data_IF_429063966342
#
_entry.id   IF_429063966342
#
_cell.length_a   1.000
_cell.length_b   1.000
_cell.length_c   1.000
_cell.angle_alpha   90.00
_cell.angle_beta   90.00
_cell.angle_gamma   90.00
#
_symmetry.space_group_name_H-M   'P 1'
#
loop_
_entity.id
_entity.type
_entity.pdbx_description
1 polymer ?
#
# COMPACT_ATOMS: atom_id res chain seq x y z
N UNK A 1 -9.22 31.90 -2.02
CA UNK A 1 -8.68 30.59 -1.60
C UNK A 1 -7.69 30.08 -1.24
N UNK A 2 -8.12 28.42 -1.18
CA UNK A 2 -8.27 27.43 0.03
C UNK A 2 -6.32 26.80 -0.30
N UNK A 3 -5.66 27.38 1.06
CA UNK A 3 -4.79 26.59 0.78
C UNK A 3 -4.94 24.93 0.00
N UNK A 4 -4.58 24.66 -0.40
CA UNK A 4 -4.36 23.09 -0.41
C UNK A 4 -3.31 23.04 0.48
N UNK A 5 -3.96 21.39 0.37
CA UNK A 5 -3.70 20.87 1.57
C UNK A 5 -2.29 19.83 1.71
N UNK A 6 -1.14 19.82 2.41
CA UNK A 6 -0.16 19.82 1.95
C UNK A 6 0.06 18.04 1.79
N UNK A 7 -0.90 17.26 1.78
CA UNK A 7 -1.28 15.91 1.89
C UNK A 7 -1.18 15.74 0.27
N UNK A 8 -2.56 16.62 -0.33
CA UNK A 8 -2.70 16.65 -1.94
C UNK A 8 -1.97 16.88 -2.98
N UNK A 9 -0.77 18.21 -1.87
CA UNK A 9 0.18 18.43 -2.90
C UNK A 9 1.41 17.48 -3.10
N UNK A 10 1.32 15.90 -1.88
CA UNK A 10 2.26 15.15 -2.07
C UNK A 10 1.83 14.04 -3.25
N UNK A 11 0.48 14.29 -3.14
CA UNK A 11 0.07 12.99 -4.08
C UNK A 11 -0.08 13.57 -5.37
N UNK A 12 -0.10 14.93 -5.68
CA UNK A 12 0.23 15.16 -6.84
C UNK A 12 1.69 14.89 -7.27
N UNK A 13 2.39 15.42 -6.43
CA UNK A 13 3.67 15.11 -6.75
C UNK A 13 4.61 13.57 -7.18
N UNK A 14 3.43 13.04 -6.79
CA UNK A 14 3.46 11.29 -6.45
C UNK A 14 3.19 10.89 -8.37
N UNK A 15 2.01 11.23 -8.50
CA UNK A 15 1.24 11.38 -9.86
C UNK A 15 2.06 12.20 -10.84
N UNK A 16 2.70 13.30 -10.52
CA UNK A 16 3.65 13.73 -11.52
C UNK A 16 5.07 12.78 -12.26
N UNK A 17 5.57 12.42 -10.90
CA UNK A 17 6.66 11.18 -11.25
C UNK A 17 6.51 10.47 -11.90
N UNK A 18 5.05 9.52 -11.60
CA UNK A 18 4.83 8.34 -12.30
C UNK A 18 4.37 8.29 -13.96
N UNK A 19 3.93 9.81 -14.10
CA UNK A 19 3.37 10.05 -15.04
C UNK A 19 4.37 10.89 -15.87
N UNK A 20 6.11 10.94 -15.48
CA UNK A 20 7.24 11.57 -16.00
C UNK A 20 7.70 10.45 -16.45
N UNK A 21 7.62 8.87 -16.02
CA UNK A 21 8.45 7.87 -16.34
C UNK A 21 7.20 7.17 -17.77
N UNK A 22 6.18 7.05 -17.61
CA UNK A 22 5.24 6.54 -17.83
C UNK A 22 3.70 7.31 -18.16
N UNK A 23 4.00 7.95 -19.50
CA UNK A 23 3.13 8.64 -20.19
C UNK A 23 1.49 8.68 -19.71
N UNK A 24 1.07 7.22 -20.19
CA UNK A 24 -0.05 6.80 -20.54
C UNK A 24 -0.35 5.68 -19.84
N UNK A 25 -1.57 5.41 -19.22
CA UNK A 25 -1.91 4.02 -18.15
C UNK A 25 -2.36 3.17 -20.23
N UNK A 26 -3.10 2.11 -18.86
CA UNK A 26 -3.55 1.92 -17.73
C UNK A 26 -2.42 1.34 -16.80
N UNK A 27 -2.53 2.20 -15.43
CA UNK A 27 -1.17 2.11 -14.49
C UNK A 27 -1.88 0.91 -13.90
N UNK A 28 -0.73 0.04 -13.01
CA UNK A 28 -0.54 -0.76 -11.91
C UNK A 28 0.47 -0.10 -10.74
N UNK A 29 -0.36 -0.22 -9.54
CA UNK A 29 0.56 0.07 -8.49
C UNK A 29 1.33 -0.88 -7.97
N UNK A 30 1.69 -0.71 -7.14
CA UNK A 30 1.95 -1.41 -5.95
C UNK A 30 2.65 -0.66 -4.45
N UNK A 31 2.34 -1.86 -3.28
CA UNK A 31 2.85 -1.08 -1.88
C UNK A 31 2.38 -2.05 -0.78
N UNK A 32 3.49 -2.15 -0.18
CA UNK A 32 3.95 -3.01 1.15
C UNK A 32 3.10 -2.24 2.45
N UNK A 33 2.27 -2.91 3.36
CA UNK A 33 2.11 -2.47 4.59
C UNK A 33 1.40 -1.35 4.32
N UNK A 34 1.55 -0.05 5.03
CA UNK A 34 1.33 1.49 4.48
C UNK A 34 1.85 1.96 3.35
N UNK A 35 2.73 1.54 2.59
CA UNK A 35 2.70 1.67 1.02
C UNK A 35 1.67 1.13 -0.24
N UNK A 36 1.11 0.50 0.58
CA UNK A 36 -0.34 -0.18 -0.17
C UNK A 36 -1.49 0.90 0.22
N UNK A 37 -1.27 1.73 1.15
CA UNK A 37 -2.43 2.58 1.77
C UNK A 37 -2.18 3.86 0.62
N UNK A 38 -0.74 4.42 0.76
CA UNK A 38 -0.48 5.54 0.29
C UNK A 38 -1.05 5.31 -1.45
N UNK A 39 -0.70 3.90 -2.09
CA UNK A 39 -0.68 3.32 -3.65
C UNK A 39 -2.18 3.50 -3.59
N UNK A 40 -2.95 3.10 -2.54
CA UNK A 40 -4.64 3.57 -2.90
C UNK A 40 -4.92 4.98 -2.89
N UNK A 41 -4.55 5.96 -2.22
CA UNK A 41 -4.75 7.38 -2.42
C UNK A 41 -3.63 8.37 -3.76
N UNK A 42 -3.17 7.28 -3.71
CA UNK A 42 -2.19 7.87 -5.40
C UNK A 42 -3.05 7.44 -6.94
N UNK A 43 -3.98 5.92 -6.31
CA UNK A 43 -4.32 5.96 -6.86
C UNK A 43 -5.60 6.52 -7.58
N UNK A 44 -6.50 7.33 -6.41
CA UNK A 44 -7.68 8.06 -6.36
C UNK A 44 -7.22 9.48 -6.98
N UNK A 45 -5.81 10.06 -6.46
CA UNK A 45 -5.56 11.26 -7.17
C UNK A 45 -4.97 10.84 -9.03
N UNK A 46 -5.01 10.04 -9.24
CA UNK A 46 -4.61 9.47 -10.58
C UNK A 46 -6.25 9.56 -11.36
N UNK A 47 -7.34 8.87 -11.13
CA UNK A 47 -8.20 8.88 -11.62
C UNK A 47 -9.37 10.19 -10.78
N UNK A 48 -9.23 10.38 -10.33
CA UNK A 48 -9.41 11.82 -10.28
C UNK A 48 -8.93 13.24 -11.70
N UNK A 49 -7.36 12.78 -12.01
CA UNK A 49 -6.85 13.64 -13.16
C UNK A 49 -7.33 12.70 -14.44
N UNK A 50 -8.04 11.86 -14.53
CA UNK A 50 -8.87 11.01 -15.68
C UNK A 50 -8.29 10.16 -16.40
N UNK A 51 -6.95 9.72 -15.14
CA UNK A 51 -6.00 8.73 -15.69
C UNK A 51 -6.53 7.41 -15.02
N UNK A 52 -6.63 6.27 -15.89
CA UNK A 52 -6.92 5.03 -15.46
C UNK A 52 -5.91 3.88 -14.43
N UNK A 53 -6.00 3.71 -13.37
CA UNK A 53 -5.04 2.64 -12.76
C UNK A 53 -6.26 1.54 -13.00
N UNK A 54 -5.45 0.26 -13.77
CA UNK A 54 -5.90 -0.85 -13.55
C UNK A 54 -6.03 -1.53 -12.39
N UNK A 55 -5.01 -1.62 -11.45
CA UNK A 55 -5.06 -2.73 -10.66
C UNK A 55 -3.86 -1.87 -9.26
N UNK A 56 -4.13 -2.30 -8.15
CA UNK A 56 -3.51 -2.07 -7.46
C UNK A 56 -3.22 -3.57 -6.51
N UNK A 57 -1.85 -3.61 -6.41
CA UNK A 57 -1.27 -4.89 -6.24
C UNK A 57 -1.02 -4.50 -4.00
N UNK A 58 -1.56 -5.08 -3.14
CA UNK A 58 -0.96 -4.47 -1.66
C UNK A 58 0.05 -5.74 -0.96
N UNK A 59 0.73 -5.94 -0.50
CA UNK A 59 1.39 -6.93 0.72
C UNK A 59 1.14 -6.25 2.05
N UNK A 60 0.39 -6.74 2.21
CA UNK A 60 -0.73 -7.03 3.46
C UNK A 60 -0.46 -6.10 4.45
N UNK A 61 -1.54 -5.01 3.53
CA UNK A 61 -2.30 -3.75 4.16
C UNK A 61 -3.34 -4.03 4.44
N UNK A 62 -3.89 -3.26 5.33
CA UNK A 62 -4.90 -2.94 6.03
C UNK A 62 -5.45 -2.12 5.68
N UNK A 63 -7.09 -1.39 5.11
CA UNK A 63 -7.66 -0.01 4.96
C UNK A 63 -7.54 0.55 6.23
N UNK A 64 -6.58 2.03 6.54
CA UNK A 64 -6.42 2.76 7.46
C UNK A 64 -7.09 3.37 7.75
N UNK A 65 -7.83 3.60 9.32
CA UNK A 65 -8.84 4.21 9.75
C UNK A 65 -8.73 4.31 11.52
N UNK A 66 -9.42 4.83 12.12
CA UNK A 66 -9.33 5.09 13.69
C UNK A 66 -9.15 3.84 14.00
N UNK A 67 -9.84 2.85 13.95
CA UNK A 67 -9.88 1.50 14.60
C UNK A 67 -8.24 0.84 14.49
N UNK A 68 -8.17 0.73 13.15
CA UNK A 68 -6.48 -0.01 12.48
C UNK A 68 -5.45 0.76 13.23
N UNK A 69 -5.49 2.20 13.57
CA UNK A 69 -4.57 3.28 13.99
C UNK A 69 -4.42 2.68 16.06
N UNK A 70 -5.62 2.69 16.23
CA UNK A 70 -5.76 2.12 17.63
C UNK A 70 -5.03 0.88 17.84
N UNK A 71 -5.44 -0.08 17.37
CA UNK A 71 -4.52 -1.70 16.78
C UNK A 71 -2.83 -1.20 17.02
N UNK A 72 -2.65 -0.19 15.95
CA UNK A 72 -1.21 -0.30 15.44
C UNK A 72 -0.35 0.27 16.09
N UNK A 73 -1.12 1.10 17.15
CA UNK A 73 -0.24 1.55 18.71
C UNK A 73 -0.17 0.77 19.29
N UNK A 74 -0.92 0.27 19.19
CA UNK A 74 -0.66 -0.58 21.07
C UNK A 74 0.58 -1.89 20.37
N UNK A 75 0.25 -2.25 18.91
CA UNK A 75 1.41 -3.13 18.46
C UNK A 75 2.69 -2.55 18.43
N UNK A 76 2.69 -1.39 18.46
CA UNK A 76 3.86 -0.85 18.13
C UNK A 76 4.32 -0.34 19.50
N UNK A 77 4.04 0.06 20.51
CA UNK A 77 4.46 0.12 21.80
C UNK A 77 4.77 -1.37 22.70
N UNK A 78 4.25 -2.72 21.97
CA UNK A 78 4.85 -3.52 22.83
C UNK A 78 5.69 -4.11 21.72
N UNK A 79 6.32 -3.57 20.82
CA UNK A 79 7.35 -4.31 19.49
C UNK A 79 8.35 -2.97 20.76
N UNK A 80 8.27 -1.87 20.59
CA UNK A 80 9.31 -0.82 21.07
C UNK A 80 9.80 -1.35 22.67
N UNK A 81 9.19 -2.02 23.38
CA UNK A 81 9.11 -2.54 24.82
C UNK A 81 10.14 -3.77 24.33
N UNK A 82 9.35 -4.69 23.87
CA UNK A 82 10.03 -6.21 23.23
C UNK A 82 12.20 -5.97 22.68
N UNK A 83 11.95 -5.00 22.14
CA UNK A 83 12.55 -4.23 21.22
C UNK A 83 13.93 -3.86 21.41
N UNK A 84 14.50 -4.02 23.10
CA UNK A 84 15.91 -4.12 23.41
C UNK A 84 17.33 -4.11 22.52
N UNK A 85 16.51 -4.52 21.40
CA UNK A 85 17.45 -5.28 19.97
C UNK A 85 17.82 -4.30 19.27
N UNK A 86 19.37 -4.20 18.87
CA UNK A 86 20.02 -3.87 17.78
C UNK A 86 19.02 -3.18 17.03
N UNK A 87 19.02 -1.74 16.50
CA UNK A 87 18.79 -0.95 16.05
C UNK A 87 19.38 -1.17 15.27
N UNK A 88 19.34 -1.64 13.74
CA UNK A 88 20.32 -1.39 12.72
C UNK A 88 21.16 0.18 12.39
N UNK A 89 22.63 -0.22 12.82
CA UNK A 89 23.18 1.15 12.83
C UNK A 89 22.66 2.40 11.88
N UNK A 90 22.35 2.16 10.60
CA UNK A 90 21.45 2.93 9.40
C UNK A 90 19.95 3.56 9.74
N UNK A 91 19.33 3.15 10.85
CA UNK A 91 18.07 3.18 11.46
C UNK A 91 18.06 5.11 12.44
N UNK A 92 19.50 4.39 13.06
CA UNK A 92 19.78 5.88 14.07
C UNK A 92 20.22 7.18 13.32
N UNK A 93 20.52 6.98 11.54
CA UNK A 93 20.57 8.16 11.82
C UNK A 93 20.06 9.06 11.20
N UNK A 94 19.81 10.50 11.77
CA UNK A 94 18.91 11.47 11.47
C UNK A 94 18.09 11.85 10.33
N UNK A 95 18.81 11.15 8.95
CA UNK A 95 17.79 11.14 7.92
C UNK A 95 16.68 9.61 8.13
N UNK A 96 16.85 8.83 8.27
CA UNK A 96 16.25 7.88 8.45
C UNK A 96 15.59 7.97 9.36
N UNK A 97 16.11 8.49 10.52
CA UNK A 97 14.67 9.23 11.43
C UNK A 97 13.79 10.21 11.17
N UNK A 98 14.49 11.22 10.11
CA UNK A 98 13.36 11.94 10.25
C UNK A 98 12.07 11.36 8.70
N UNK A 99 12.87 10.64 8.21
CA UNK A 99 11.96 9.88 7.17
C UNK A 99 11.12 9.03 7.67
N UNK A 100 11.30 8.25 8.94
CA UNK A 100 10.11 7.51 9.64
C UNK A 100 9.30 8.51 10.61
N UNK A 101 9.47 9.36 11.36
CA UNK A 101 8.77 10.56 11.84
C UNK A 101 8.00 11.00 10.35
N UNK A 102 8.61 11.23 9.40
CA UNK A 102 7.19 12.46 8.40
C UNK A 102 6.25 10.87 8.04
N UNK A 103 7.20 9.94 8.21
CA UNK A 103 6.11 8.72 7.80
C UNK A 103 4.64 8.37 8.55
N UNK A 104 4.93 8.42 9.87
CA UNK A 104 4.04 8.10 11.29
C UNK A 104 3.00 9.33 11.02
N UNK A 105 3.75 10.76 10.73
CA UNK A 105 2.72 11.88 11.27
C UNK A 105 1.96 11.74 9.48
N UNK A 106 2.12 10.97 8.62
CA UNK A 106 1.22 11.03 7.27
C UNK A 106 0.15 9.65 8.38
N UNK A 107 0.88 8.67 8.25
CA UNK A 107 -0.07 7.71 8.45
C UNK A 107 -1.12 8.16 9.61
N UNK A 108 -0.71 9.01 11.02
CA UNK A 108 -1.65 9.49 11.88
C UNK A 108 -2.79 9.80 11.22
N UNK A 109 -2.39 10.71 10.10
CA UNK A 109 -3.29 12.25 9.44
C UNK A 109 -4.30 10.90 8.61
N UNK A 110 -3.75 9.68 8.16
CA UNK A 110 -4.55 9.02 6.86
C UNK A 110 -6.04 8.51 7.34
N UNK A 111 -6.69 8.54 6.66
CA UNK A 111 -7.81 7.97 6.56
C UNK A 111 -8.73 7.40 4.91
N UNK A 112 -7.89 6.03 4.86
CA UNK A 112 -8.37 5.74 3.66
C UNK A 112 -9.97 5.65 3.35
N UNK A 113 -10.38 5.96 2.70
CA UNK A 113 -11.72 6.43 2.20
C UNK A 113 -12.02 6.84 1.17
N UNK A 114 -13.28 6.41 0.50
CA UNK A 114 -13.94 6.84 -0.55
C UNK A 114 -13.46 5.78 -1.91
N UNK A 115 -13.63 5.04 -2.86
CA UNK A 115 -13.89 4.66 -4.00
C UNK A 115 -12.64 4.75 -5.29
N UNK A 116 -11.94 3.44 -5.46
CA UNK A 116 -11.29 3.57 -6.54
C UNK A 116 -11.88 2.73 -7.78
N UNK A 117 -11.51 2.87 -9.11
CA UNK A 117 -12.01 2.02 -10.36
C UNK A 117 -11.06 1.17 -10.56
N UNK A 118 -9.85 0.76 -10.05
CA UNK A 118 -8.70 -0.11 -10.62
C UNK A 118 -9.44 -1.19 -9.07
N UNK A 119 -9.09 -2.68 -9.68
CA UNK A 119 -8.86 -3.81 -8.59
C UNK A 119 -7.57 -3.77 -8.08
N UNK A 120 -8.19 -4.44 -6.67
CA UNK A 120 -7.26 -4.46 -5.71
C UNK A 120 -6.73 -5.51 -5.40
N UNK A 121 -5.49 -6.41 -5.67
CA UNK A 121 -5.26 -7.48 -5.44
C UNK A 121 -4.40 -7.31 -3.57
N UNK A 122 -4.41 -8.51 -2.84
CA UNK A 122 -3.81 -7.97 -1.43
C UNK A 122 -3.78 -9.80 -0.93
N UNK A 123 -2.34 -9.52 -0.88
CA UNK A 123 -1.50 -10.25 -0.05
C UNK A 123 -1.38 -10.55 1.04
N UNK A 124 -2.07 -11.57 1.46
CA UNK A 124 -2.69 -11.51 3.10
C UNK A 124 -1.48 -12.63 3.76
N UNK A 125 -1.21 -12.28 5.03
CA UNK A 125 -1.18 -13.05 6.04
C UNK A 125 -1.42 -12.75 7.50
N UNK A 126 -1.26 -13.90 8.33
CA UNK A 126 -2.25 -14.07 9.61
C UNK A 126 -1.69 -12.74 10.47
N UNK A 127 -2.85 -11.88 10.83
CA UNK A 127 -2.13 -10.87 11.95
C UNK A 127 -3.92 -10.58 12.85
N UNK A 128 -3.65 -9.68 13.51
CA UNK A 128 -4.46 -9.11 14.41
C UNK A 128 -5.72 -8.28 13.53
N UNK A 129 -5.13 -7.70 12.30
CA UNK A 129 -5.97 -7.15 11.45
C UNK A 129 -6.29 -7.65 10.13
N UNK A 130 -6.40 -9.30 10.65
CA UNK A 130 -6.68 -10.05 8.93
C UNK A 130 -7.98 -10.50 8.79
N UNK A 131 -9.09 -9.54 9.95
CA UNK A 131 -10.06 -9.57 9.11
C UNK A 131 -10.59 -8.47 8.74
N UNK A 132 -10.00 -7.38 8.94
CA UNK A 132 -9.99 -6.00 8.48
C UNK A 132 -10.09 -5.86 6.99
N UNK A 133 -8.70 -6.39 6.78
CA UNK A 133 -8.18 -6.46 5.52
C UNK A 133 -9.21 -6.70 4.67
N UNK A 134 -10.12 -7.23 4.91
CA UNK A 134 -11.75 -7.42 3.94
C UNK A 134 -12.63 -6.66 3.68
N UNK A 135 -12.27 -5.30 4.70
CA UNK A 135 -13.04 -3.78 4.26
C UNK A 135 -12.29 -2.85 2.78
N UNK A 136 -11.40 -3.84 2.71
CA UNK A 136 -11.07 -3.20 1.08
C UNK A 136 -11.90 -3.51 -0.01
N UNK A 137 -12.63 -4.54 -0.01
CA UNK A 137 -14.11 -4.91 -0.87
C UNK A 137 -14.86 -3.62 -1.18
N UNK A 138 -14.79 -2.65 -0.22
CA UNK A 138 -15.60 -1.52 -0.05
C UNK A 138 -15.33 -0.21 -0.82
N UNK A 139 -14.06 -0.41 -1.04
CA UNK A 139 -13.28 0.85 -1.36
C UNK A 139 -12.97 0.77 -2.66
N UNK A 140 -13.48 -0.24 -3.70
CA UNK A 140 -13.00 -0.43 -5.13
C UNK A 140 -14.39 -0.68 -5.77
N UNK A 141 -14.65 0.26 -6.80
CA UNK A 141 -16.02 -0.30 -7.89
C UNK A 141 -15.72 -2.02 -8.46
N UNK A 142 -14.42 -2.14 -8.34
CA UNK A 142 -14.11 -3.73 -9.61
C UNK A 142 -14.23 -4.56 -8.01
N UNK A 143 -13.19 -5.18 -8.05
CA UNK A 143 -12.75 -6.15 -8.20
C UNK A 143 -11.59 -6.32 -6.58
N UNK A 144 -11.88 -6.83 -4.97
CA UNK A 144 -11.18 -7.56 -3.83
C UNK A 144 -10.75 -8.82 -4.07
N UNK A 145 -9.64 -9.12 -4.29
CA UNK A 145 -9.16 -10.16 -4.16
C UNK A 145 -7.59 -10.55 -3.40
N UNK A 146 -8.07 -11.74 -2.44
CA UNK A 146 -7.06 -11.81 -1.42
C UNK A 146 -6.09 -13.30 -1.87
N UNK A 147 -4.74 -13.06 -1.46
CA UNK A 147 -4.10 -14.50 -1.81
C UNK A 147 -3.02 -14.37 -0.80
N UNK A 148 -3.02 -15.86 -0.23
CA UNK A 148 -2.07 -16.18 1.03
C UNK A 148 -0.39 -15.82 1.22
N UNK A 149 -0.07 -15.25 1.61
CA UNK A 149 1.21 -14.83 1.84
C UNK A 149 1.89 -15.98 2.27
N UNK A 150 3.47 -15.90 2.91
CA UNK A 150 3.95 -16.72 3.65
C UNK A 150 4.97 -16.15 4.48
N UNK A 151 4.94 -16.60 5.88
CA UNK A 151 5.89 -15.60 6.73
C UNK A 151 4.78 -14.82 7.74
N UNK A 152 5.05 -14.10 8.24
CA UNK A 152 4.84 -13.15 9.48
C UNK A 152 5.05 -11.23 8.05
N UNK A 153 4.10 -10.28 9.36
CA UNK A 153 3.78 -9.29 8.03
C UNK A 153 5.26 -8.33 7.77
N UNK A 154 6.37 -8.72 8.88
CA UNK A 154 7.97 -8.49 8.26
C UNK A 154 8.32 -9.07 7.92
N UNK A 155 8.37 -10.26 7.60
CA UNK A 155 8.76 -11.56 6.96
C UNK A 155 9.21 -11.90 5.67
N UNK A 156 7.73 -11.10 4.96
CA UNK A 156 7.06 -11.62 3.86
C UNK A 156 8.29 -10.86 2.51
N UNK A 157 9.01 -10.14 3.04
CA UNK A 157 9.97 -9.64 1.88
C UNK A 157 11.65 -10.21 2.11
N UNK A 158 11.59 -10.97 3.59
CA UNK A 158 12.84 -11.45 4.22
C UNK A 158 13.34 -12.69 2.91
N UNK A 159 14.87 -12.96 3.12
CA UNK A 159 15.45 -13.95 2.42
C UNK A 159 14.42 -15.44 2.46
N UNK A 160 14.16 -15.92 3.36
CA UNK A 160 13.50 -16.90 3.69
C UNK A 160 11.91 -17.16 2.72
N UNK A 161 10.57 -16.26 2.49
CA UNK A 161 9.90 -16.38 2.32
C UNK A 161 9.91 -15.47 0.96
N UNK A 162 10.77 -14.64 0.87
CA UNK A 162 10.76 -13.55 -0.82
C UNK A 162 10.52 -13.93 -1.60
N UNK A 163 10.81 -15.07 -2.19
CA UNK A 163 10.63 -16.25 -3.65
C UNK A 163 8.90 -16.52 -3.78
N UNK A 164 8.33 -16.90 -2.84
CA UNK A 164 7.05 -17.60 -2.89
C UNK A 164 6.52 -16.34 -2.80
N UNK A 165 6.40 -15.45 -2.16
CA UNK A 165 5.55 -14.03 -2.33
C UNK A 165 5.93 -13.35 -3.44
N UNK A 166 6.73 -12.87 -4.15
CA UNK A 166 7.18 -12.69 -5.30
C UNK A 166 6.22 -13.34 -6.24
N UNK A 167 6.63 -14.54 -6.29
CA UNK A 167 5.87 -15.50 -7.24
C UNK A 167 4.30 -14.94 -7.56
N UNK A 168 3.84 -15.07 -5.93
CA UNK A 168 2.42 -14.55 -6.13
C UNK A 168 2.26 -13.59 -7.09
N UNK A 169 2.78 -12.66 -6.88
CA UNK A 169 3.25 -11.12 -6.99
C UNK A 169 3.24 -11.24 -9.05
N UNK A 170 4.22 -11.87 -9.48
CA UNK A 170 4.30 -12.56 -10.77
C UNK A 170 3.18 -12.76 -11.44
N UNK A 171 2.45 -13.89 -10.67
CA UNK A 171 1.13 -14.35 -11.20
C UNK A 171 0.08 -13.32 -11.42
N UNK A 172 -0.21 -12.48 -10.01
CA UNK A 172 -1.27 -11.39 -10.34
C UNK A 172 -0.59 -10.86 -11.49
N UNK A 173 0.33 -10.45 -12.08
CA UNK A 173 0.77 -9.59 -13.33
C UNK A 173 0.70 -10.52 -14.11
N UNK A 174 0.73 -11.61 -14.34
CA UNK A 174 0.19 -12.27 -15.45
C UNK A 174 -1.04 -11.94 -15.71
N UNK A 175 -1.73 -12.53 -14.60
CA UNK A 175 -3.18 -12.60 -14.92
C UNK A 175 -3.87 -10.99 -15.19
N UNK A 176 -3.49 -9.94 -15.07
CA UNK A 176 -3.60 -8.41 -15.65
C UNK A 176 -2.99 -8.21 -17.09
N UNK A 177 -1.90 -8.73 -17.25
CA UNK A 177 -1.07 -8.85 -18.72
C UNK A 177 -1.91 -9.58 -19.42
N UNK A 178 -2.57 -10.69 -18.94
CA UNK A 178 -3.31 -11.37 -19.86
C UNK A 178 -4.95 -10.83 -20.48
N UNK A 179 -5.70 -10.35 -19.59
CA UNK A 179 -6.64 -9.85 -19.48
C UNK A 179 -6.25 -8.68 -20.29
N UNK A 180 -5.25 -7.51 -20.20
CA UNK A 180 -5.44 -7.01 -21.12
C UNK A 180 -5.61 -6.92 -22.72
N UNK A 181 -4.23 -8.13 -22.64
CA UNK A 181 -4.33 -8.55 -23.87
C UNK A 181 -5.91 -9.23 -24.70
N UNK A 182 -6.83 -9.52 -23.79
CA UNK A 182 -8.16 -9.95 -24.38
C UNK A 182 -9.17 -8.78 -24.63
N UNK A 183 -9.04 -7.36 -23.88
CA UNK A 183 -9.57 -6.84 -24.15
C UNK A 183 -9.17 -5.38 -25.40
N UNK A 184 -8.30 -5.71 -26.10
CA UNK A 184 -7.30 -5.35 -27.56
C UNK A 184 -7.84 -6.63 -28.63
N UNK A 185 -8.33 -7.79 -28.63
CA UNK A 185 -9.02 -8.21 -30.25
C UNK A 185 -9.93 -8.46 -29.40
#
# INVERSE_FOLDING_TARGET
MKCKNDHDEMLNEYVDQITNIQSEGPYVLFGYSGGGNLAFEVAKTMEQRGMQVSDIIMLDTTPWNKEVQEIASTILAEAANLAHLDALEWTATPYAQNKRTKFLMYMENLTNSGLVEANIHNIVVDTVTRLLKKKWINTTSKAYIEYNGIGTHDELLNPEYIQENVEIIKQILNKIKDKAFEEMV
#
